data_IF_560694363403
#
_entry.id   IF_560694363403
#
_cell.length_a   1.000
_cell.length_b   1.000
_cell.length_c   1.000
_cell.angle_alpha   90.00
_cell.angle_beta   90.00
_cell.angle_gamma   90.00
#
_symmetry.space_group_name_H-M   'P 1'
#
loop_
_entity.id
_entity.type
_entity.pdbx_description
1 polymer ?
#
# COMPACT_ATOMS: atom_id res chain seq x y z
N UNK A 1 -6.27 27.14 -4.39
CA UNK A 1 -5.88 25.50 -3.75
C UNK A 1 -6.39 25.08 -5.65
N UNK A 2 -5.40 24.20 -5.86
CA UNK A 2 -5.14 23.46 -7.34
C UNK A 2 -5.69 22.09 -6.99
N UNK A 3 -6.40 20.97 -7.73
CA UNK A 3 -6.47 19.57 -7.23
C UNK A 3 -5.14 19.36 -8.03
N UNK A 4 -4.65 18.46 -7.95
CA UNK A 4 -3.49 17.58 -8.59
C UNK A 4 -3.58 16.28 -9.09
N UNK A 5 -4.56 15.47 -8.41
CA UNK A 5 -4.76 14.27 -8.40
C UNK A 5 -6.15 13.79 -7.89
N UNK A 6 -6.93 13.21 -8.60
CA UNK A 6 -8.18 13.08 -8.21
C UNK A 6 -7.99 11.07 -8.25
N UNK A 7 -8.83 10.84 -7.26
CA UNK A 7 -8.66 9.34 -6.99
C UNK A 7 -9.98 8.80 -7.62
N UNK A 8 -10.51 7.57 -8.56
CA UNK A 8 -11.47 7.21 -8.34
C UNK A 8 -12.05 6.07 -8.56
N UNK A 9 -12.99 5.73 -8.56
CA UNK A 9 -13.83 3.82 -8.14
C UNK A 9 -13.33 3.29 -9.49
N UNK A 10 -13.51 2.15 -9.56
CA UNK A 10 -13.38 1.06 -11.01
C UNK A 10 -14.44 1.56 -11.68
N UNK A 11 -15.87 2.52 -11.23
CA UNK A 11 -16.99 2.72 -12.03
C UNK A 11 -16.68 4.25 -12.72
N UNK A 12 -15.26 4.80 -12.65
CA UNK A 12 -15.04 6.32 -13.01
C UNK A 12 -15.24 7.31 -12.09
N UNK A 13 -15.68 7.12 -10.91
CA UNK A 13 -16.62 8.40 -9.77
C UNK A 13 -15.78 8.41 -9.11
N UNK A 14 -15.35 9.87 -9.23
CA UNK A 14 -14.69 10.88 -8.17
C UNK A 14 -14.53 10.33 -6.80
N UNK A 15 -13.93 9.90 -5.86
CA UNK A 15 -13.62 9.68 -4.34
C UNK A 15 -13.14 10.32 -3.39
N UNK A 16 -11.79 11.00 -3.90
CA UNK A 16 -10.44 11.81 -3.40
C UNK A 16 -10.46 13.05 -4.17
N UNK A 17 -10.05 13.88 -3.92
CA UNK A 17 -9.30 14.79 -4.28
C UNK A 17 -8.33 15.40 -3.37
N UNK A 18 -7.17 15.18 -4.49
CA UNK A 18 -5.22 16.00 -3.85
C UNK A 18 -5.00 16.93 -3.99
N UNK A 19 -4.98 17.77 -3.29
CA UNK A 19 -4.39 19.39 -3.68
C UNK A 19 -3.20 19.17 -3.68
N UNK A 20 -2.21 20.65 -4.36
CA UNK A 20 -0.87 21.14 -4.03
C UNK A 20 -0.62 21.01 -2.62
N UNK A 21 -1.48 21.67 -1.84
CA UNK A 21 -1.02 21.77 -0.32
C UNK A 21 -1.01 20.14 0.24
N UNK A 22 -0.98 19.15 -0.57
CA UNK A 22 -1.09 17.58 -0.11
C UNK A 22 -2.01 16.80 0.91
N UNK A 23 -3.06 17.94 0.59
CA UNK A 23 -4.27 17.02 1.67
C UNK A 23 -5.28 16.72 0.75
N UNK A 24 -5.88 15.70 1.18
CA UNK A 24 -7.13 14.43 0.66
C UNK A 24 -8.08 15.03 1.09
N UNK A 25 -9.04 15.27 0.30
CA UNK A 25 -10.20 15.87 0.59
C UNK A 25 -11.33 15.27 -0.36
N UNK A 26 -12.55 14.68 0.38
CA UNK A 26 -14.06 13.93 0.01
C UNK A 26 -14.49 15.08 -1.43
N UNK A 27 -15.62 15.00 -1.76
CA UNK A 27 -16.45 15.25 -2.97
C UNK A 27 -17.24 16.26 -2.15
N UNK A 28 -17.32 16.29 -1.22
CA UNK A 28 -18.06 17.37 -0.46
C UNK A 28 -17.03 18.80 -0.06
N UNK A 29 -16.28 18.09 1.05
CA UNK A 29 -15.18 19.16 1.10
C UNK A 29 -14.78 19.94 0.10
N UNK A 30 -14.28 19.47 -1.34
CA UNK A 30 -13.78 19.85 -2.80
C UNK A 30 -15.09 21.18 -2.80
N UNK A 31 -16.47 20.70 -3.13
CA UNK A 31 -17.38 21.06 -3.73
C UNK A 31 -17.51 22.75 -2.87
N UNK A 32 -17.69 22.50 -1.07
CA UNK A 32 -17.48 23.25 -0.31
C UNK A 32 -16.42 24.60 -0.90
N UNK A 33 -15.18 24.11 -1.06
CA UNK A 33 -14.11 25.03 -0.82
C UNK A 33 -14.25 25.73 -2.35
N UNK A 34 -14.90 24.67 -3.64
CA UNK A 34 -14.89 25.54 -4.54
C UNK A 34 -15.84 26.48 -4.80
N UNK A 35 -17.11 26.44 -4.08
CA UNK A 35 -18.04 27.69 -4.27
C UNK A 35 -17.57 28.84 -2.41
N UNK A 36 -16.94 28.19 -2.04
CA UNK A 36 -16.19 29.49 -0.84
C UNK A 36 -14.91 30.22 -1.85
N UNK A 37 -14.22 29.68 -2.54
CA UNK A 37 -12.77 30.31 -3.08
C UNK A 37 -12.83 30.30 -4.22
N UNK A 38 -13.38 29.74 -4.98
CA UNK A 38 -13.55 29.93 -6.55
C UNK A 38 -12.44 29.06 -7.87
N UNK A 39 -12.00 28.21 -6.94
CA UNK A 39 -10.63 28.10 -7.06
C UNK A 39 -10.65 27.83 -8.93
N UNK A 40 -9.36 28.52 -9.52
CA UNK A 40 -9.87 28.85 -11.32
C UNK A 40 -9.62 27.78 -12.48
N UNK A 41 -9.68 26.49 -11.77
CA UNK A 41 -9.72 25.82 -12.64
C UNK A 41 -11.07 24.22 -12.59
N UNK A 42 -12.31 24.60 -11.28
CA UNK A 42 -12.87 23.53 -11.15
C UNK A 42 -14.46 24.38 -10.98
N UNK A 43 -15.17 23.79 -11.42
CA UNK A 43 -16.79 24.12 -11.29
C UNK A 43 -17.52 23.09 -10.76
N UNK A 44 -18.37 24.08 -9.76
CA UNK A 44 -19.24 22.55 -9.48
C UNK A 44 -20.57 22.69 -10.34
N UNK A 45 -21.46 21.55 -10.73
CA UNK A 45 -22.17 21.45 -11.69
C UNK A 45 -23.63 20.77 -11.13
N UNK A 46 -24.80 20.89 -11.02
CA UNK A 46 -25.69 20.17 -10.29
C UNK A 46 -26.28 19.53 -11.50
N UNK A 47 -26.42 17.97 -11.17
CA UNK A 47 -26.72 16.47 -12.11
C UNK A 47 -27.86 16.22 -11.20
N UNK A 48 -29.04 15.68 -12.32
CA UNK A 48 -29.94 14.70 -11.71
C UNK A 48 -29.41 13.67 -10.33
N UNK A 49 -28.37 13.54 -9.68
CA UNK A 49 -28.04 12.58 -8.72
C UNK A 49 -27.23 13.64 -7.73
N UNK A 50 -27.23 14.74 -7.55
CA UNK A 50 -26.42 15.81 -6.93
C UNK A 50 -25.38 16.36 -7.47
N UNK A 51 -24.73 17.49 -6.64
CA UNK A 51 -23.01 18.02 -7.09
C UNK A 51 -22.23 17.20 -7.71
N UNK A 52 -21.33 17.58 -8.43
CA UNK A 52 -20.36 17.01 -9.16
C UNK A 52 -19.35 17.72 -9.35
N UNK A 53 -18.32 17.87 -9.79
CA UNK A 53 -17.07 18.83 -10.02
C UNK A 53 -16.71 18.25 -11.71
N UNK A 54 -16.34 19.62 -12.31
CA UNK A 54 -15.73 19.78 -13.49
C UNK A 54 -14.74 20.30 -13.85
N UNK A 55 -13.51 20.23 -14.98
CA UNK A 55 -12.78 21.01 -15.28
C UNK A 55 -13.36 22.51 -15.87
N UNK A 56 -12.87 23.82 -15.60
CA UNK A 56 -13.05 24.39 -16.47
C UNK A 56 -13.22 24.38 -18.15
N UNK A 57 -14.29 24.48 -18.96
CA UNK A 57 -14.02 24.24 -20.30
C UNK A 57 -13.16 25.28 -20.62
N UNK A 58 -12.16 24.71 -21.98
CA UNK A 58 -11.15 25.39 -22.92
C UNK A 58 -10.17 26.18 -22.03
N UNK A 59 -9.52 26.13 -21.10
CA UNK A 59 -8.62 26.47 -19.94
C UNK A 59 -6.97 26.43 -20.62
N UNK A 60 -7.02 24.65 -20.57
CA UNK A 60 -5.49 24.48 -20.83
C UNK A 60 -6.25 22.30 -20.62
N UNK A 61 -5.91 21.93 -21.24
CA UNK A 61 -6.00 20.03 -21.47
C UNK A 61 -5.28 19.82 -19.83
N UNK A 62 -4.12 20.31 -19.23
CA UNK A 62 -3.45 19.74 -18.40
C UNK A 62 -4.62 20.53 -17.41
N UNK A 63 -5.31 20.83 -17.08
CA UNK A 63 -6.01 20.82 -15.66
C UNK A 63 -7.38 20.58 -16.12
N UNK A 64 -8.00 19.58 -16.95
CA UNK A 64 -8.59 18.87 -17.28
C UNK A 64 -8.90 17.47 -15.64
N UNK A 65 -9.56 18.05 -14.97
CA UNK A 65 -9.93 16.38 -13.63
C UNK A 65 -9.68 14.94 -14.37
N UNK A 66 -10.46 15.21 -15.88
CA UNK A 66 -9.88 13.17 -15.97
C UNK A 66 -8.56 13.47 -16.54
N UNK A 67 -7.68 14.21 -16.99
CA UNK A 67 -6.42 13.69 -17.04
C UNK A 67 -5.53 13.31 -15.50
N UNK A 68 -6.13 14.50 -14.79
CA UNK A 68 -5.75 14.20 -13.04
C UNK A 68 -6.16 13.20 -12.19
N UNK A 69 -7.31 12.37 -12.84
CA UNK A 69 -8.09 11.37 -12.42
C UNK A 69 -7.38 9.57 -12.87
N UNK A 70 -6.91 9.05 -11.35
CA UNK A 70 -6.78 7.54 -11.68
C UNK A 70 -7.18 6.43 -10.96
N UNK A 71 -7.20 5.41 -11.02
CA UNK A 71 -7.62 4.31 -10.35
C UNK A 71 -7.04 4.41 -9.08
N UNK A 72 -7.60 3.82 -7.69
CA UNK A 72 -6.56 3.13 -6.76
C UNK A 72 -6.08 2.20 -7.11
N UNK A 73 -6.23 1.50 -8.11
CA UNK A 73 -5.75 -0.22 -8.74
C UNK A 73 -4.17 0.83 -9.41
N UNK A 74 -4.72 1.92 -10.18
CA UNK A 74 -3.33 2.31 -10.63
C UNK A 74 -2.51 3.17 -9.39
N UNK A 75 -3.00 3.93 -8.35
CA UNK A 75 -2.19 4.25 -6.73
C UNK A 75 -1.28 2.55 -6.70
N UNK A 76 -2.02 1.88 -6.12
CA UNK A 76 -1.84 0.59 -5.88
C UNK A 76 -0.43 -0.29 -6.63
N UNK A 77 -0.53 -0.22 -8.05
CA UNK A 77 0.34 -0.63 -9.54
C UNK A 77 1.90 -0.20 -9.29
N UNK A 78 1.58 1.59 -9.19
CA UNK A 78 2.27 2.49 -9.04
C UNK A 78 3.71 2.17 -7.63
N UNK A 79 2.93 2.44 -6.60
CA UNK A 79 3.52 1.84 -5.50
C UNK A 79 4.14 0.43 -5.44
N UNK A 80 3.88 0.06 -6.04
CA UNK A 80 4.13 -1.58 -6.31
C UNK A 80 4.96 -2.02 -7.36
N UNK A 81 5.26 -0.87 -8.32
CA UNK A 81 6.57 -0.42 -9.21
C UNK A 81 5.50 -2.04 -9.72
N UNK A 82 4.63 -2.19 -10.47
CA UNK A 82 4.12 -3.36 -11.21
C UNK A 82 4.73 -3.21 -12.40
N UNK A 83 4.99 -4.42 -13.23
CA UNK A 83 4.80 -4.44 -14.70
C UNK A 83 3.87 -3.21 -15.91
N UNK A 84 2.71 -2.98 -15.30
CA UNK A 84 1.38 -2.79 -16.02
C UNK A 84 1.51 -1.42 -15.22
N UNK A 85 2.14 -0.79 -14.70
CA UNK A 85 1.97 0.33 -13.70
C UNK A 85 2.38 1.46 -15.45
N UNK A 86 2.11 2.03 -15.81
CA UNK A 86 2.15 3.29 -16.59
C UNK A 86 1.47 4.92 -15.03
N UNK A 87 2.95 4.92 -14.72
CA UNK A 87 2.86 6.16 -14.31
C UNK A 87 2.14 7.34 -14.61
N UNK A 88 0.83 7.57 -14.20
CA UNK A 88 0.41 9.17 -15.01
C UNK A 88 1.25 10.30 -14.51
N UNK A 89 0.92 11.08 -15.61
CA UNK A 89 1.69 12.28 -15.10
C UNK A 89 1.06 13.04 -13.84
N UNK A 90 -0.21 13.09 -13.09
CA UNK A 90 -0.97 13.20 -11.62
C UNK A 90 -0.57 12.35 -10.92
N UNK A 91 -0.06 11.32 -10.93
CA UNK A 91 0.52 10.36 -9.51
C UNK A 91 2.38 10.78 -9.48
N UNK A 92 2.74 10.91 -11.15
CA UNK A 92 4.23 11.49 -10.73
C UNK A 92 4.38 12.80 -9.88
N UNK A 93 3.21 13.86 -10.47
CA UNK A 93 3.39 15.06 -10.00
C UNK A 93 2.95 15.22 -8.48
N UNK A 94 1.94 14.34 -8.08
CA UNK A 94 1.95 14.12 -7.04
C UNK A 94 2.78 13.87 -5.63
N UNK A 95 3.46 12.69 -6.26
CA UNK A 95 4.43 11.82 -5.61
C UNK A 95 5.52 13.20 -5.51
N UNK A 96 5.88 13.42 -6.53
CA UNK A 96 7.34 14.37 -6.29
C UNK A 96 7.20 15.55 -6.10
N UNK A 97 5.84 16.46 -5.50
CA UNK A 97 5.38 17.47 -4.30
C UNK A 97 5.41 16.87 -2.93
N UNK A 98 5.17 15.28 -2.84
CA UNK A 98 4.81 15.45 -1.64
C UNK A 98 6.50 15.03 -1.50
N UNK A 99 7.69 14.15 -1.74
CA UNK A 99 8.36 14.03 -2.11
C UNK A 99 9.41 15.56 -1.88
N UNK A 100 9.39 16.52 -2.57
CA UNK A 100 10.02 18.02 -1.89
C UNK A 100 9.36 18.48 -0.31
N UNK A 101 8.08 17.94 0.20
CA UNK A 101 7.93 18.29 1.42
C UNK A 101 8.59 17.81 2.41
N UNK A 102 8.52 16.53 2.17
CA UNK A 102 9.73 15.72 2.76
C UNK A 102 10.96 16.40 3.19
N UNK A 103 11.55 16.79 2.14
CA UNK A 103 12.91 17.35 1.73
C UNK A 103 12.89 19.23 2.03
N UNK A 104 12.15 19.68 2.20
CA UNK A 104 11.59 20.89 2.96
C UNK A 104 11.31 20.96 4.10
N UNK A 105 11.20 20.35 5.36
CA UNK A 105 10.71 20.20 6.36
C UNK A 105 11.76 19.63 7.44
N UNK A 106 13.28 19.53 6.39
CA UNK A 106 14.68 19.85 7.24
C UNK A 106 14.22 18.24 8.01
N UNK A 107 13.33 17.58 8.23
CA UNK A 107 13.56 16.58 9.44
C UNK A 107 14.18 14.81 8.88
N UNK A 108 14.77 14.15 9.80
CA UNK A 108 15.32 12.82 9.34
C UNK A 108 14.37 12.01 8.21
N UNK A 109 14.63 11.68 7.05
CA UNK A 109 13.76 10.70 6.61
C UNK A 109 14.42 9.39 5.94
N UNK A 110 13.58 8.86 5.73
CA UNK A 110 13.64 7.11 5.15
C UNK A 110 13.67 6.84 3.86
N UNK A 111 14.72 6.62 2.93
CA UNK A 111 14.34 6.00 1.26
C UNK A 111 14.43 4.75 0.69
N UNK A 112 14.03 4.60 0.31
CA UNK A 112 13.81 3.57 -1.14
C UNK A 112 14.75 3.84 -1.83
N UNK A 113 15.53 2.42 -2.29
CA UNK A 113 16.60 2.54 -3.06
C UNK A 113 15.83 2.69 -4.77
N UNK A 114 13.77 2.89 -4.77
CA UNK A 114 13.44 3.86 -5.67
C UNK A 114 12.85 5.06 -5.81
N UNK A 115 13.46 6.05 -4.59
CA UNK A 115 13.54 7.24 -4.52
C UNK A 115 12.19 7.78 -3.30
N UNK A 116 11.15 6.58 -3.39
CA UNK A 116 10.46 7.15 -2.19
C UNK A 116 10.70 7.86 -0.69
N UNK A 117 9.78 8.08 -0.04
CA UNK A 117 10.67 9.15 0.92
C UNK A 117 10.01 8.74 1.97
N UNK A 118 9.70 9.25 3.22
CA UNK A 118 9.06 8.89 4.33
C UNK A 118 9.62 9.45 5.48
N UNK A 119 8.66 10.05 6.74
CA UNK A 119 9.57 11.02 8.18
C UNK A 119 10.12 9.63 8.88
N UNK A 120 11.45 9.67 9.04
CA UNK A 120 11.58 8.63 10.30
C UNK A 120 10.61 8.51 11.40
N UNK A 121 10.17 9.38 11.97
CA UNK A 121 9.07 9.59 12.88
C UNK A 121 7.86 8.97 12.62
N UNK A 122 7.20 8.91 11.09
CA UNK A 122 6.05 8.49 11.45
C UNK A 122 6.35 7.23 11.01
N UNK A 123 7.07 6.76 10.11
CA UNK A 123 7.27 5.51 10.10
C UNK A 123 7.90 4.45 11.33
N UNK A 124 8.27 5.18 12.37
CA UNK A 124 8.64 4.82 13.70
C UNK A 124 7.04 4.46 14.70
N UNK A 125 6.97 5.35 15.04
CA UNK A 125 5.70 5.38 15.58
C UNK A 125 4.58 4.49 15.17
N UNK A 126 4.05 3.81 13.68
CA UNK A 126 3.48 2.78 13.17
C UNK A 126 3.98 1.63 13.15
N UNK A 127 5.57 1.28 13.18
CA UNK A 127 6.05 0.16 14.14
C UNK A 127 6.32 -0.19 15.24
N UNK A 128 6.25 1.03 16.27
CA UNK A 128 6.39 0.63 17.66
C UNK A 128 4.87 0.58 18.19
N UNK A 129 3.58 1.23 17.37
CA UNK A 129 2.67 0.96 17.86
C UNK A 129 2.23 -0.66 17.67
N UNK A 130 2.66 -1.30 16.83
CA UNK A 130 2.29 -2.84 16.51
C UNK A 130 3.58 -3.17 16.81
N UNK A 131 4.46 -3.16 17.84
CA UNK A 131 5.44 -3.75 17.56
C UNK A 131 5.11 -5.55 18.64
N UNK A 132 4.15 -5.20 19.87
CA UNK A 132 3.77 -6.34 20.19
C UNK A 132 3.08 -7.75 19.41
N UNK A 133 2.43 -6.96 18.10
CA UNK A 133 1.59 -8.11 17.30
C UNK A 133 2.57 -8.50 16.28
N UNK A 134 3.89 -7.70 16.10
CA UNK A 134 5.27 -7.95 15.49
C UNK A 134 6.03 -9.31 15.77
N UNK A 135 6.12 -9.20 17.17
CA UNK A 135 7.08 -10.02 17.88
C UNK A 135 6.43 -10.76 18.21
N UNK A 136 4.70 -10.98 18.12
CA UNK A 136 3.91 -12.42 18.68
C UNK A 136 3.64 -13.13 17.09
N UNK A 137 3.20 -11.99 16.10
CA UNK A 137 3.47 -13.08 14.69
C UNK A 137 4.76 -13.42 14.34
N UNK A 138 5.79 -12.96 14.43
CA UNK A 138 7.12 -13.65 14.29
C UNK A 138 7.92 -14.85 15.13
N UNK A 139 7.10 -14.84 16.17
CA UNK A 139 7.58 -16.33 17.02
C UNK A 139 6.19 -16.94 16.91
N UNK A 140 5.09 -16.92 16.65
CA UNK A 140 3.91 -17.92 16.02
C UNK A 140 4.09 -18.49 14.40
N UNK A 141 4.96 -18.01 13.95
CA UNK A 141 5.50 -18.31 12.36
C UNK A 141 7.32 -18.77 12.76
N UNK A 142 7.68 -18.58 14.07
CA UNK A 142 8.88 -18.87 13.93
C UNK A 142 9.89 -18.32 12.78
N UNK A 143 9.94 -17.03 12.32
CA UNK A 143 10.57 -15.86 11.73
C UNK A 143 11.12 -15.45 12.38
N UNK A 144 12.61 -14.68 12.16
CA UNK A 144 13.11 -13.44 12.32
C UNK A 144 12.11 -12.33 12.72
N UNK A 145 11.88 -11.29 13.59
CA UNK A 145 10.86 -10.71 13.92
C UNK A 145 11.54 -9.25 13.34
N UNK A 146 12.68 -9.20 13.44
CA UNK A 146 13.50 -7.92 13.01
C UNK A 146 13.17 -7.71 11.11
N UNK A 147 13.22 -8.88 10.35
CA UNK A 147 12.98 -9.24 9.20
C UNK A 147 11.70 -8.81 9.16
N UNK A 148 10.95 -8.95 10.18
CA UNK A 148 9.06 -8.83 9.60
C UNK A 148 9.08 -7.17 9.75
N UNK A 149 9.91 -6.67 10.78
CA UNK A 149 9.75 -5.23 11.11
C UNK A 149 10.62 -4.56 9.87
N UNK A 150 11.57 -5.05 9.37
CA UNK A 150 11.79 -4.20 8.35
C UNK A 150 11.51 -4.51 6.40
N UNK A 151 10.62 -5.73 6.59
CA UNK A 151 9.71 -5.12 5.56
C UNK A 151 8.29 -4.29 5.52
N UNK A 152 7.90 -4.51 6.68
CA UNK A 152 7.14 -3.39 6.98
C UNK A 152 7.08 -2.18 7.16
N UNK A 153 8.71 -1.39 7.20
CA UNK A 153 9.21 -0.17 7.29
C UNK A 153 8.90 -0.02 5.54
N UNK A 154 9.93 -0.61 4.80
CA UNK A 154 9.63 -0.84 3.19
C UNK A 154 8.53 -0.74 2.21
N UNK A 155 7.13 -1.31 3.25
CA UNK A 155 6.02 -0.95 2.52
C UNK A 155 5.45 0.08 2.85
N UNK A 156 5.88 0.23 3.94
CA UNK A 156 4.89 1.71 4.90
C UNK A 156 5.91 3.18 4.13
N UNK A 157 7.05 2.75 4.01
CA UNK A 157 7.62 4.17 2.97
C UNK A 157 7.10 4.25 1.73
N UNK A 158 7.01 3.02 1.24
CA UNK A 158 6.56 2.95 -0.36
C UNK A 158 5.05 3.49 -0.39
N UNK A 159 4.13 3.53 0.47
CA UNK A 159 2.86 3.84 0.56
C UNK A 159 2.27 5.10 1.32
N UNK A 160 3.67 5.98 1.82
CA UNK A 160 3.75 7.10 2.68
C UNK A 160 2.48 8.81 1.69
N UNK A 161 2.94 8.25 0.61
CA UNK A 161 2.34 9.03 -0.43
C UNK A 161 0.78 9.40 0.00
N UNK A 162 0.52 7.71 0.13
CA UNK A 162 -0.66 7.67 -0.31
C UNK A 162 -1.73 7.24 0.86
N UNK A 163 -0.75 7.55 1.82
CA UNK A 163 -1.58 7.15 3.54
C UNK A 163 -3.30 7.66 3.55
N UNK A 164 -3.10 8.59 3.04
CA UNK A 164 -4.77 9.13 4.03
C UNK A 164 -5.86 8.46 2.55
N UNK A 165 -5.38 8.27 1.69
CA UNK A 165 -6.04 8.27 0.53
C UNK A 165 -6.50 6.24 0.66
N UNK A 166 -5.14 5.85 1.01
CA UNK A 166 -5.83 4.22 1.80
C UNK A 166 -6.63 4.18 2.49
N UNK A 167 -6.49 5.15 4.04
CA UNK A 167 -7.39 4.66 5.07
C UNK A 167 -8.62 5.08 4.81
N UNK A 168 -9.05 6.09 4.12
CA UNK A 168 -10.04 6.76 3.79
C UNK A 168 -10.92 5.91 2.31
N UNK A 169 -10.88 5.68 1.40
CA UNK A 169 -10.92 5.13 0.32
C UNK A 169 -11.02 3.42 -0.08
N UNK A 170 -9.93 2.83 0.59
CA UNK A 170 -8.95 1.21 0.23
C UNK A 170 -10.85 0.61 0.03
N UNK A 171 -11.74 0.26 0.89
CA UNK A 171 -12.66 0.01 0.49
C UNK A 171 -13.61 0.13 -0.37
N UNK A 172 -13.83 1.49 -1.18
CA UNK A 172 -14.75 1.56 -2.28
C UNK A 172 -13.80 1.16 -3.82
N UNK A 173 -12.80 0.87 -3.69
CA UNK A 173 -11.61 0.26 -4.44
C UNK A 173 -11.57 -1.12 -4.77
N UNK A 174 -12.08 -1.84 -3.95
CA UNK A 174 -12.41 -3.21 -4.09
C UNK A 174 -12.76 -4.00 -5.27
N UNK A 175 -12.13 -4.30 -6.39
CA UNK A 175 -12.61 -4.36 -7.69
C UNK A 175 -11.85 -5.20 -8.42
N UNK A 176 -9.94 -4.91 -7.91
CA UNK A 176 -9.25 -5.89 -8.71
C UNK A 176 -8.37 -6.60 -7.14
N UNK A 177 -7.09 -7.88 -7.72
CA UNK A 177 -6.30 -7.83 -6.65
C UNK A 177 -5.70 -7.37 -6.02
N UNK A 178 -5.82 -6.35 -5.29
CA UNK A 178 -5.13 -5.14 -4.13
C UNK A 178 -4.56 -5.82 -3.11
N UNK A 179 -3.03 -5.29 -2.95
CA UNK A 179 -2.28 -5.06 -1.98
C UNK A 179 -3.15 -4.52 -0.87
N UNK A 180 -2.85 -4.45 0.59
CA UNK A 180 -3.75 -4.10 1.73
C UNK A 180 -2.92 -4.29 2.73
N UNK A 181 -3.36 -3.48 3.64
CA UNK A 181 -2.79 -2.97 5.25
C UNK A 181 -1.22 -2.57 4.75
N UNK A 182 -0.75 -2.58 6.47
CA UNK A 182 0.93 -1.92 6.62
C UNK A 182 1.62 -2.98 6.11
N UNK A 183 1.53 -4.05 5.41
CA UNK A 183 2.74 -5.34 5.04
C UNK A 183 2.16 -5.11 3.67
N UNK A 184 1.47 -4.77 2.86
CA UNK A 184 0.66 -4.64 1.99
C UNK A 184 0.56 -6.30 0.94
N UNK A 185 -0.43 -7.37 1.85
CA UNK A 185 -0.54 -8.50 1.56
C UNK A 185 -1.94 -7.91 0.63
N UNK A 186 -1.42 -9.17 -0.47
CA UNK A 186 -2.85 -9.31 -1.50
C UNK A 186 -3.93 -10.01 -0.86
N UNK A 187 -4.98 -10.13 -1.74
CA UNK A 187 -6.05 -10.47 -1.09
C UNK A 187 -5.82 -12.05 -1.32
N UNK A 188 -5.37 -12.03 -2.52
CA UNK A 188 -5.72 -13.94 -3.19
C UNK A 188 -4.11 -14.10 -2.57
N UNK A 189 -3.33 -13.47 -2.37
CA UNK A 189 -2.39 -14.37 -1.60
C UNK A 189 -2.74 -14.54 -0.25
N UNK A 190 -3.63 -13.79 0.72
CA UNK A 190 -3.93 -13.98 2.07
C UNK A 190 -4.64 -15.35 2.07
N UNK A 191 -6.24 -15.16 0.88
CA UNK A 191 -7.19 -16.37 0.52
C UNK A 191 -5.90 -17.98 0.69
N UNK A 192 -4.82 -17.65 0.04
CA UNK A 192 -4.40 -18.72 -0.44
C UNK A 192 -3.31 -19.25 0.91
N UNK A 193 -3.07 -18.44 1.72
CA UNK A 193 -2.60 -18.92 3.28
C UNK A 193 -3.23 -19.61 4.02
N UNK A 194 -4.48 -18.76 3.72
CA UNK A 194 -5.84 -19.56 4.56
C UNK A 194 -5.96 -21.16 3.92
N UNK A 195 -6.31 -21.50 2.22
CA UNK A 195 -6.21 -22.50 1.85
C UNK A 195 -4.94 -23.65 1.88
N UNK A 196 -4.01 -23.02 2.50
CA UNK A 196 -2.73 -24.07 2.99
C UNK A 196 -2.72 -23.90 4.21
N UNK A 197 -3.87 -23.76 4.92
CA UNK A 197 -3.47 -23.68 5.85
C UNK A 197 -2.45 -23.24 7.08
N UNK A 198 -1.33 -21.89 6.26
CA UNK A 198 -0.81 -21.25 7.24
C UNK A 198 -1.23 -20.00 8.16
N UNK A 199 -2.47 -19.72 7.77
CA UNK A 199 -3.03 -18.17 8.94
C UNK A 199 -4.55 -18.48 8.59
N UNK A 200 -5.58 -18.64 9.51
CA UNK A 200 -6.59 -18.15 9.42
C UNK A 200 -7.73 -17.22 9.93
N UNK A 201 -7.72 -16.19 10.02
CA UNK A 201 -7.72 -14.75 10.69
C UNK A 201 -9.36 -14.81 11.29
N UNK A 202 -10.01 -15.80 11.14
CA UNK A 202 -11.70 -16.38 12.30
C UNK A 202 -11.67 -17.89 11.66
N UNK A 203 -11.12 -18.84 12.59
CA UNK A 203 -11.89 -20.30 12.43
C UNK A 203 -12.98 -20.40 12.51
N UNK A 204 -13.99 -19.70 12.73
CA UNK A 204 -15.75 -19.82 12.82
C UNK A 204 -16.24 -19.50 11.90
N UNK A 205 -15.62 -18.82 10.58
CA UNK A 205 -15.72 -18.02 9.14
C UNK A 205 -15.85 -19.31 8.20
N UNK A 206 -17.30 -19.80 8.33
CA UNK A 206 -17.79 -20.62 7.34
C UNK A 206 -17.23 -20.31 5.89
N UNK A 207 -17.32 -19.08 5.48
CA UNK A 207 -16.82 -18.52 4.42
C UNK A 207 -15.25 -18.64 4.14
N UNK A 208 -14.35 -18.89 4.75
CA UNK A 208 -12.56 -19.11 4.57
C UNK A 208 -12.89 -20.23 4.39
N UNK A 209 -11.92 -20.58 3.52
CA UNK A 209 -10.60 -19.79 2.63
C UNK A 209 -12.29 -19.89 1.10
N UNK A 210 -12.41 -19.03 0.31
CA UNK A 210 -12.89 -19.20 -0.78
C UNK A 210 -12.26 -20.10 -1.86
N UNK A 211 -13.23 -20.75 -2.68
CA UNK A 211 -12.98 -21.57 -3.24
C UNK A 211 -12.73 -20.96 -5.07
N UNK A 212 -11.40 -21.37 -5.78
CA UNK A 212 -11.59 -20.85 -6.90
C UNK A 212 -10.84 -19.08 -7.11
N UNK A 213 -11.19 -18.34 -7.92
CA UNK A 213 -10.95 -16.77 -8.07
C UNK A 213 -11.73 -16.26 -7.53
N UNK A 214 -11.39 -15.39 -6.63
CA UNK A 214 -11.97 -14.63 -5.45
C UNK A 214 -13.24 -13.54 -6.51
N UNK A 215 -14.58 -13.66 -6.35
CA UNK A 215 -15.44 -12.32 -6.69
C UNK A 215 -15.48 -11.11 -5.76
N UNK A 216 -16.34 -10.24 -6.50
CA UNK A 216 -15.84 -8.56 -5.97
C UNK A 216 -16.14 -9.13 -4.35
N UNK A 217 -17.65 -9.88 -3.47
CA UNK A 217 -17.93 -9.86 -2.63
C UNK A 217 -17.16 -10.64 -1.44
N UNK A 218 -16.55 -11.14 -1.95
CA UNK A 218 -15.57 -12.23 -1.45
C UNK A 218 -14.22 -11.56 -1.15
N UNK A 219 -13.74 -11.08 -2.15
CA UNK A 219 -12.54 -9.81 -1.77
C UNK A 219 -13.27 -8.76 -0.84
N UNK A 220 -14.29 -8.09 -0.89
CA UNK A 220 -14.90 -7.60 0.21
C UNK A 220 -14.93 -8.02 1.80
N UNK A 221 -15.15 -9.10 1.41
CA UNK A 221 -15.92 -9.99 2.81
C UNK A 221 -13.65 -10.21 3.38
N UNK A 222 -13.00 -11.03 2.86
CA UNK A 222 -11.61 -10.89 3.23
C UNK A 222 -11.19 -9.75 3.73
N UNK A 223 -11.52 -8.61 2.96
CA UNK A 223 -10.65 -7.47 3.11
C UNK A 223 -10.78 -7.15 4.79
N UNK A 224 -11.65 -7.21 5.47
CA UNK A 224 -12.47 -6.43 6.55
C UNK A 224 -11.60 -7.07 7.28
N UNK A 225 -11.02 -8.43 7.28
CA UNK A 225 -10.09 -9.29 7.82
C UNK A 225 -8.60 -8.60 7.78
N UNK A 226 -8.20 -8.59 6.82
CA UNK A 226 -6.84 -8.36 5.70
C UNK A 226 -5.87 -6.94 5.86
N UNK A 227 -7.47 -6.10 6.07
CA UNK A 227 -7.25 -4.81 6.63
C UNK A 227 -6.80 -4.36 8.17
N UNK A 228 -6.90 -4.64 9.04
CA UNK A 228 -6.34 -4.84 10.48
C UNK A 228 -5.11 -4.82 10.41
N UNK A 229 -4.49 -4.25 11.26
CA UNK A 229 -3.11 -4.67 11.59
C UNK A 229 -2.54 -6.25 12.36
N UNK A 230 -3.43 -6.38 13.14
CA UNK A 230 -3.12 -7.44 13.79
C UNK A 230 -3.32 -8.72 12.77
N UNK A 231 -4.48 -9.01 11.61
CA UNK A 231 -4.33 -10.33 10.82
C UNK A 231 -3.24 -9.43 9.53
N UNK A 232 -3.32 -8.55 9.18
CA UNK A 232 -2.17 -8.34 7.87
C UNK A 232 -0.92 -8.49 8.43
N UNK A 233 -0.09 -7.98 9.50
CA UNK A 233 1.18 -8.73 9.98
C UNK A 233 1.66 -10.21 10.25
N UNK A 234 0.36 -10.95 10.96
CA UNK A 234 0.08 -12.64 10.95
C UNK A 234 0.21 -13.14 9.29
N UNK A 235 -0.62 -12.19 8.23
CA UNK A 235 -0.71 -12.95 6.73
C UNK A 235 1.11 -12.83 6.81
N UNK A 236 1.64 -11.80 6.75
CA UNK A 236 3.13 -11.15 6.18
C UNK A 236 4.09 -12.11 7.10
N UNK A 237 3.60 -12.43 8.32
CA UNK A 237 4.74 -13.60 9.01
C UNK A 237 4.41 -14.72 8.16
N UNK A 238 3.10 -15.37 8.06
CA UNK A 238 2.38 -16.44 7.47
C UNK A 238 3.30 -16.57 5.68
N UNK A 239 3.38 -15.52 5.11
CA UNK A 239 3.70 -15.48 3.65
C UNK A 239 5.41 -15.71 3.86
N UNK A 240 6.65 -15.02 4.88
CA UNK A 240 7.33 -15.47 5.08
C UNK A 240 7.79 -16.98 5.34
N UNK A 241 6.95 -17.15 6.13
CA UNK A 241 6.96 -18.61 7.12
C UNK A 241 6.73 -19.78 5.27
N UNK A 242 6.12 -19.40 4.91
CA UNK A 242 5.51 -20.40 3.45
C UNK A 242 6.44 -20.44 2.34
N UNK A 243 7.11 -19.20 2.27
CA UNK A 243 8.61 -18.95 1.46
C UNK A 243 9.47 -20.32 1.88
N UNK A 244 9.94 -20.09 3.18
CA UNK A 244 10.93 -20.71 3.72
C UNK A 244 10.90 -22.28 3.47
N UNK A 245 9.35 -22.72 3.99
CA UNK A 245 8.77 -24.28 4.08
C UNK A 245 8.83 -24.55 1.92
N UNK A 246 8.49 -23.55 1.52
CA UNK A 246 8.37 -23.83 0.18
C UNK A 246 10.03 -24.33 -0.23
N UNK A 247 10.63 -23.21 -0.04
CA UNK A 247 12.16 -23.41 -0.68
C UNK A 247 13.13 -24.89 0.35
N UNK A 248 12.68 -24.98 1.06
CA UNK A 248 13.82 -25.79 2.53
C UNK A 248 14.06 -27.48 1.40
N UNK A 249 13.36 -27.71 0.19
CA UNK A 249 13.61 -28.70 -0.12
C UNK A 249 14.69 -28.36 -1.11
N UNK A 250 15.49 -26.97 -1.66
CA UNK A 250 16.29 -26.54 -2.85
C UNK A 250 17.41 -26.01 -1.42
N UNK A 251 17.18 -25.17 -0.89
CA UNK A 251 18.13 -24.48 0.22
C UNK A 251 17.21 -23.76 1.18
N UNK A 252 18.01 -23.97 2.26
CA UNK A 252 16.99 -23.16 3.46
C UNK A 252 17.51 -21.77 3.68
N UNK A 253 16.32 -20.84 3.13
CA UNK A 253 16.24 -19.46 3.03
C UNK A 253 15.83 -18.46 4.77
N UNK A 254 15.74 -19.73 5.60
CA UNK A 254 15.58 -18.91 7.07
C UNK A 254 15.96 -17.78 7.26
N UNK A 255 17.58 -17.46 7.07
CA UNK A 255 18.79 -17.04 7.90
C UNK A 255 19.65 -16.13 6.61
N UNK A 256 18.61 -15.79 5.71
CA UNK A 256 18.33 -15.26 4.05
C UNK A 256 17.88 -14.07 3.91
N UNK A 257 17.60 -12.75 4.94
CA UNK A 257 16.79 -11.81 4.72
C UNK A 257 16.42 -10.98 3.62
N UNK A 258 17.85 -11.09 2.57
CA UNK A 258 18.23 -10.38 1.37
C UNK A 258 17.20 -11.36 0.58
N UNK A 259 17.06 -12.44 0.67
CA UNK A 259 16.59 -13.68 0.18
C UNK A 259 14.86 -13.65 0.11
N UNK A 260 14.37 -13.79 1.36
CA UNK A 260 13.36 -13.39 1.96
C UNK A 260 12.42 -12.29 1.04
N UNK A 261 13.29 -11.16 1.69
CA UNK A 261 12.74 -9.85 0.93
C UNK A 261 12.87 -9.51 -0.38
N UNK A 262 13.29 -10.02 -1.31
CA UNK A 262 13.42 -10.34 -2.57
C UNK A 262 12.19 -10.87 -3.14
N UNK A 263 12.06 -12.29 -2.13
CA UNK A 263 10.77 -12.98 -2.57
C UNK A 263 9.35 -12.53 -1.91
N UNK A 264 9.44 -12.08 -1.11
CA UNK A 264 7.92 -11.07 -0.54
C UNK A 264 7.03 -10.16 -1.51
N UNK A 265 7.81 -9.61 -2.20
CA UNK A 265 7.73 -8.39 -3.03
C UNK A 265 7.39 -8.84 -4.73
N UNK A 266 7.77 -9.98 -4.78
CA UNK A 266 7.96 -10.50 -5.92
C UNK A 266 6.69 -11.61 -6.48
N UNK A 267 5.79 -11.31 -7.92
CA UNK A 267 5.33 -12.53 -8.07
C UNK A 267 5.98 -14.17 -7.94
N UNK A 268 5.52 -15.31 -7.95
CA UNK A 268 6.08 -16.52 -7.93
C UNK A 268 7.25 -16.64 -8.50
N UNK A 269 8.27 -17.10 -7.87
CA UNK A 269 9.90 -17.57 -8.64
C UNK A 269 9.54 -19.39 -8.08
N UNK A 270 10.02 -19.79 -9.02
CA UNK A 270 10.12 -21.40 -8.57
C UNK A 270 11.52 -21.66 -7.68
N UNK A 271 11.33 -22.29 -6.44
CA UNK A 271 12.46 -22.23 -5.85
C UNK A 271 13.78 -22.89 -6.70
N UNK A 272 15.07 -22.77 -6.20
CA UNK A 272 16.54 -23.23 -6.55
C UNK A 272 17.19 -23.36 -5.65
N UNK A 273 18.31 -23.66 -6.21
CA UNK A 273 19.69 -24.24 -4.93
C UNK A 273 20.46 -22.70 -4.89
N UNK A 274 20.39 -21.95 -5.48
CA UNK A 274 21.25 -20.47 -5.72
C UNK A 274 20.20 -19.48 -5.78
N UNK A 275 19.09 -18.66 -5.31
CA UNK A 275 18.72 -17.68 -5.22
C UNK A 275 19.62 -16.62 -5.35
N UNK A 276 19.29 -15.33 -5.97
CA UNK A 276 19.87 -14.01 -5.90
C UNK A 276 18.62 -12.67 -5.11
N UNK A 277 19.60 -12.04 -4.34
CA UNK A 277 18.49 -11.03 -4.07
C UNK A 277 18.38 -9.99 -4.76
N UNK A 278 17.68 -9.07 -5.07
CA UNK A 278 17.44 -7.92 -5.71
C UNK A 278 17.84 -6.63 -4.95
N UNK A 279 17.81 -5.25 -5.66
CA UNK A 279 17.98 -4.04 -5.01
C UNK A 279 17.40 -3.75 -3.63
N UNK A 280 16.02 -4.19 -3.46
CA UNK A 280 15.03 -4.12 -2.46
C UNK A 280 15.01 -5.37 -1.57
N UNK A 281 15.19 -6.28 -1.57
CA UNK A 281 16.08 -7.44 -1.11
C UNK A 281 17.11 -7.04 0.20
N UNK A 282 18.27 -6.68 -1.28
CA UNK A 282 19.16 -5.90 -0.29
C UNK A 282 18.81 -4.61 0.68
N UNK A 283 17.98 -3.96 0.60
CA UNK A 283 17.71 -2.89 1.23
C UNK A 283 17.13 -3.34 2.18
N UNK A 284 16.16 -4.01 2.25
CA UNK A 284 15.53 -4.55 3.43
C UNK A 284 16.45 -5.62 4.17
N UNK A 285 17.38 -5.81 3.97
CA UNK A 285 18.47 -6.85 4.81
C UNK A 285 19.56 -5.77 5.51
N UNK A 286 20.04 -4.87 4.84
CA UNK A 286 21.05 -3.73 4.99
C UNK A 286 20.81 -2.73 5.45
N UNK A 287 19.75 -2.28 4.89
CA UNK A 287 18.75 -1.02 5.59
C UNK A 287 17.76 -0.85 6.89
N UNK A 288 16.94 -1.40 5.94
CA UNK A 288 15.41 -1.72 7.34
C UNK A 288 16.02 -2.48 8.36
N UNK A 289 16.47 -3.41 8.06
CA UNK A 289 16.51 -3.76 9.21
C UNK A 289 17.19 -3.60 10.29
N UNK A 290 18.39 -2.87 10.00
CA UNK A 290 19.13 -1.73 10.84
C UNK A 290 18.16 -1.11 11.77
N UNK A 291 16.87 0.12 11.39
CA UNK A 291 15.73 0.46 11.64
C UNK A 291 14.89 -0.61 13.03
N UNK A 292 14.77 -1.63 12.04
CA UNK A 292 13.42 -2.58 12.68
C UNK A 292 14.23 -2.72 14.23
N UNK A 293 15.35 -3.50 13.73
CA UNK A 293 16.65 -3.70 15.40
C UNK A 293 16.43 -2.56 16.49
N UNK A 294 17.01 -1.36 15.64
CA UNK A 294 17.05 0.16 16.63
C UNK A 294 15.48 0.08 17.63
N UNK A 295 13.98 0.02 16.43
CA UNK A 295 12.69 -0.09 17.31
C UNK A 295 12.02 -1.08 17.71
N UNK A 296 12.45 -2.17 17.70
CA UNK A 296 11.80 -3.23 18.24
C UNK A 296 12.19 -4.38 19.33
N UNK A 297 13.72 -3.29 19.50
CA UNK A 297 14.64 -3.68 20.32
C UNK A 297 13.61 -3.21 21.94
N UNK A 298 13.10 -4.27 22.96
CA UNK A 298 12.87 -4.20 23.80
C UNK A 298 13.47 -3.74 25.23
#
# INVERSE_FOLDING_TARGET
>A
MQIILVVTNTRGKNLAFLSDSLKTLSLQETIDKVKMDAPDDLLVVNGKYGEYLRGVPNRSEKDNLDRKAVTAADIMAYANRTRHFNSTDAISLYTAQYIASIIDSGQPFIETVDGDKASVSAVRDIIISNSEIILKAAQEYDIDHFLLGAILIDEIVRMSPFEEIRDKFLLQLLGRNVSVGLAQVKLETANGLIKNGLYNPNPDDKNLPFAGNLRKADRKHLYKYVAQPKHNIHFAAARIRGLIKEWSKYIDISDMPEILGTLYHRSYVAPHARPKPNKRGMQVAEGFYKFSKKWLKS
#
